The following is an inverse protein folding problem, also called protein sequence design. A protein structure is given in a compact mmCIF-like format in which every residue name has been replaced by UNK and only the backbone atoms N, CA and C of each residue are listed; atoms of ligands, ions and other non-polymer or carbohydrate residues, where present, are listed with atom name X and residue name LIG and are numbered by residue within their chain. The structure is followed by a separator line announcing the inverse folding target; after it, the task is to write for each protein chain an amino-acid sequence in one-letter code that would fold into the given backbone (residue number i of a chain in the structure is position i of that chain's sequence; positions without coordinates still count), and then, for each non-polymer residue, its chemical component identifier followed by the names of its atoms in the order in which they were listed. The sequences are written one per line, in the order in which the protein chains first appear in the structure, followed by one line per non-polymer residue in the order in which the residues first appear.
data_IF_179196221776
#
_entry.id   IF_179196221776
#
_cell.length_a   1.000
_cell.length_b   1.000
_cell.length_c   1.000
_cell.angle_alpha   90.00
_cell.angle_beta   90.00
_cell.angle_gamma   90.00
#
_symmetry.space_group_name_H-M   'P 1'
#
loop_
_entity.id
_entity.type
_entity.pdbx_description
1 polymer ?
#
# COMPACT_ATOMS: atom_id res chain seq x y z
N UNK A 1 -10.25 10.97 4.06
CA UNK A 1 -10.35 11.08 2.57
C UNK A 1 -9.46 9.90 1.82
N UNK A 2 -9.21 9.26 1.03
CA UNK A 2 -8.25 8.38 0.82
C UNK A 2 -7.38 8.94 -0.24
N UNK A 3 -6.12 9.21 0.62
CA UNK A 3 -4.57 9.74 -0.09
C UNK A 3 -4.11 9.18 -1.09
N UNK A 4 -3.79 9.69 -2.25
CA UNK A 4 -2.91 8.79 -3.40
C UNK A 4 -1.68 9.65 -2.91
N UNK A 5 -0.57 9.04 -2.76
CA UNK A 5 0.92 9.33 -2.61
C UNK A 5 1.22 9.21 -4.04
N UNK A 6 2.06 9.86 -4.43
CA UNK A 6 2.51 10.25 -5.65
C UNK A 6 4.20 10.39 -5.44
N UNK A 7 4.88 9.43 -6.16
CA UNK A 7 6.01 8.91 -5.66
C UNK A 7 7.08 9.86 -6.39
N UNK A 8 8.11 10.72 -5.33
CA UNK A 8 8.78 11.97 -5.86
C UNK A 8 10.22 10.97 -5.80
N UNK A 9 11.03 11.26 -6.42
CA UNK A 9 12.65 10.48 -6.76
C UNK A 9 13.36 12.02 -6.02
N UNK A 10 14.19 12.20 -5.38
CA UNK A 10 15.37 13.00 -5.33
C UNK A 10 16.49 12.42 -3.82
N UNK A 11 17.03 11.50 -4.13
CA UNK A 11 18.70 12.04 -3.84
C UNK A 11 19.03 11.18 -1.98
N UNK A 12 19.55 10.75 -2.13
CA UNK A 12 20.72 10.52 -0.77
C UNK A 12 20.48 9.80 0.35
N UNK A 13 21.35 8.81 0.51
CA UNK A 13 21.45 7.70 1.90
C UNK A 13 22.38 8.66 2.69
N UNK A 14 21.39 9.81 3.06
CA UNK A 14 21.61 9.80 4.73
C UNK A 14 21.49 8.67 5.64
N UNK A 15 22.58 7.45 6.33
CA UNK A 15 22.93 7.05 7.11
C UNK A 15 22.28 7.40 8.46
N UNK A 16 20.83 7.73 8.65
CA UNK A 16 20.08 8.01 10.31
C UNK A 16 20.58 6.85 10.75
N UNK A 17 20.68 6.48 12.31
CA UNK A 17 20.73 5.44 13.24
C UNK A 17 19.51 4.74 13.05
N UNK A 18 18.68 5.34 12.51
CA UNK A 18 17.00 5.00 12.70
C UNK A 18 16.46 4.04 12.01
N UNK A 19 17.24 3.65 11.00
CA UNK A 19 17.17 2.20 10.07
C UNK A 19 17.04 1.03 10.80
N UNK A 20 17.56 0.68 11.50
CA UNK A 20 17.99 -0.17 12.26
C UNK A 20 16.91 -0.69 13.45
N UNK A 21 16.00 -0.08 13.74
CA UNK A 21 14.90 -0.11 14.75
C UNK A 21 13.39 -1.33 13.87
N UNK A 22 13.11 -2.44 13.82
CA UNK A 22 12.15 -2.51 14.10
C UNK A 22 10.85 -2.38 14.84
N UNK A 23 10.33 -1.04 14.58
CA UNK A 23 9.71 -0.73 15.28
C UNK A 23 8.16 -1.33 15.24
N UNK A 24 7.76 -1.86 16.75
CA UNK A 24 6.14 -2.67 16.55
C UNK A 24 5.48 -1.60 16.79
N UNK A 25 4.88 -1.43 15.22
CA UNK A 25 3.73 -0.49 14.75
C UNK A 25 2.83 -0.78 13.78
N UNK A 26 1.58 -0.67 14.06
CA UNK A 26 0.27 -1.25 13.06
C UNK A 26 0.15 -0.09 12.11
N UNK A 27 0.56 1.20 12.09
CA UNK A 27 0.56 1.73 11.15
C UNK A 27 1.26 3.23 11.31
N UNK A 28 1.25 3.95 10.50
CA UNK A 28 2.26 4.91 9.98
C UNK A 28 1.86 5.99 10.99
N UNK A 29 0.46 6.45 11.66
CA UNK A 29 0.11 7.10 12.70
C UNK A 29 0.86 6.83 13.77
N UNK A 30 1.02 5.16 13.95
CA UNK A 30 1.40 4.94 15.48
C UNK A 30 3.07 5.69 15.02
N UNK A 31 3.71 5.09 14.11
CA UNK A 31 5.01 5.33 13.87
C UNK A 31 4.89 7.53 14.32
N UNK A 32 4.57 7.96 13.98
CA UNK A 32 4.03 9.71 14.13
C UNK A 32 3.93 10.05 15.51
N UNK A 33 3.17 8.93 16.08
CA UNK A 33 2.13 9.41 17.17
C UNK A 33 3.52 8.84 18.72
N UNK A 34 3.39 8.00 18.30
CA UNK A 34 4.49 7.22 19.48
C UNK A 34 6.23 7.46 19.37
N UNK A 35 6.58 7.44 18.08
CA UNK A 35 7.99 7.42 18.00
C UNK A 35 8.95 8.18 16.81
N UNK A 36 7.41 9.81 16.90
CA UNK A 36 7.73 10.64 16.58
C UNK A 36 8.66 11.00 14.73
N UNK A 37 7.99 9.68 14.14
CA UNK A 37 8.78 9.99 12.58
C UNK A 37 8.03 10.77 12.07
N UNK A 38 8.76 11.35 11.71
CA UNK A 38 8.43 12.56 10.49
C UNK A 38 8.29 12.42 9.01
N UNK A 39 9.39 11.58 8.30
CA UNK A 39 9.81 11.51 6.98
C UNK A 39 8.90 10.96 5.96
N UNK A 40 8.31 11.30 5.00
CA UNK A 40 7.83 10.32 4.28
C UNK A 40 8.94 9.24 3.69
N UNK A 41 8.02 7.73 3.21
CA UNK A 41 8.78 7.10 2.86
C UNK A 41 8.40 5.26 3.31
N UNK A 42 9.27 4.36 2.76
CA UNK A 42 8.73 2.84 3.21
C UNK A 42 9.36 3.05 4.49
N UNK A 43 8.31 2.14 5.18
CA UNK A 43 8.36 1.41 6.60
C UNK A 43 8.12 0.14 7.37
N UNK A 44 8.64 -0.92 7.68
CA UNK A 44 8.12 -2.04 8.15
C UNK A 44 6.63 -1.78 9.11
N UNK A 45 5.54 -2.37 9.31
CA UNK A 45 4.35 -2.74 9.99
C UNK A 45 4.29 -4.00 10.56
N UNK A 46 3.58 -3.80 11.48
CA UNK A 46 3.34 -5.28 11.92
C UNK A 46 1.56 -5.60 11.78
N UNK A 47 0.74 -6.84 11.26
CA UNK A 47 -0.27 -6.62 11.11
C UNK A 47 -0.97 -6.79 12.83
N UNK A 48 -1.95 -7.26 13.06
CA UNK A 48 -2.67 -7.81 14.69
C UNK A 48 -2.53 -9.44 14.27
N UNK A 49 -2.24 -10.00 13.91
CA UNK A 49 -1.66 -11.67 13.72
C UNK A 49 0.06 -11.49 13.43
N UNK A 50 0.78 -10.40 13.42
CA UNK A 50 2.09 -10.53 14.09
C UNK A 50 2.80 -10.64 13.12
N UNK A 51 2.42 -10.56 11.71
CA UNK A 51 3.00 -10.15 9.90
C UNK A 51 3.25 -9.03 10.20
N UNK A 52 4.66 -8.77 9.80
CA UNK A 52 5.24 -7.90 8.83
C UNK A 52 5.08 -8.07 7.51
N UNK A 53 5.25 -6.00 7.37
CA UNK A 53 4.87 -6.08 5.90
C UNK A 53 5.73 -4.42 5.85
N UNK A 54 5.81 -4.02 4.56
CA UNK A 54 6.25 -2.96 4.01
C UNK A 54 5.29 -2.01 3.58
N UNK A 55 5.12 -0.77 3.90
CA UNK A 55 4.00 0.16 2.97
C UNK A 55 4.79 1.35 2.41
N UNK A 56 4.55 2.25 2.03
CA UNK A 56 4.81 3.57 2.20
C UNK A 56 3.92 4.33 2.80
N UNK A 57 4.41 5.78 4.10
CA UNK A 57 3.81 6.25 5.09
C UNK A 57 3.73 7.61 4.17
N UNK A 58 2.97 8.66 4.37
CA UNK A 58 2.52 9.89 4.23
C UNK A 58 2.40 10.24 5.54
N UNK A 59 3.73 11.01 6.11
CA UNK A 59 3.84 11.59 7.10
C UNK A 59 3.88 12.60 7.34
N UNK A 60 3.38 14.01 6.00
CA UNK A 60 3.81 14.99 5.57
C UNK A 60 1.63 15.89 5.75
N UNK A 61 0.82 14.64 4.74
CA UNK A 61 -0.37 15.39 4.40
C UNK A 61 -0.92 15.85 5.26
N UNK A 62 -2.00 16.86 5.38
CA UNK A 62 -2.56 17.35 6.73
C UNK A 62 -2.44 16.33 8.19
N UNK A 63 -1.36 16.42 8.70
CA UNK A 63 -0.36 16.28 9.94
C UNK A 63 0.38 14.67 10.01
N UNK A 64 0.03 14.35 8.75
CA UNK A 64 0.94 12.71 8.39
C UNK A 64 0.30 11.62 8.74
N UNK A 65 1.24 10.35 9.17
CA UNK A 65 -0.12 9.18 9.78
C UNK A 65 -0.68 8.69 8.71
N UNK A 66 -0.13 8.79 7.34
CA UNK A 66 -1.43 7.77 6.29
C UNK A 66 -0.67 6.93 6.42
N UNK A 67 -1.43 5.80 5.90
CA UNK A 67 -0.60 4.43 5.63
C UNK A 67 -1.04 4.01 4.33
N UNK A 68 -0.75 3.86 2.79
CA UNK A 68 -0.61 3.38 1.75
C UNK A 68 -1.56 1.95 2.25
N UNK A 69 -2.56 1.39 1.69
CA UNK A 69 -3.20 0.25 2.27
C UNK A 69 -3.66 -1.03 0.70
N UNK A 70 -3.60 0.16 -0.58
CA UNK A 70 -4.39 -0.76 -1.72
C UNK A 70 -3.65 0.26 -3.15
N UNK A 71 -3.69 -0.28 -3.99
CA UNK A 71 -3.56 0.57 -5.10
C UNK A 71 -4.56 0.10 -6.46
N UNK A 72 -5.63 0.73 -6.91
CA UNK A 72 -5.75 0.40 -7.94
C UNK A 72 -5.45 0.51 -9.19
N UNK A 73 -4.88 -0.24 -10.01
CA UNK A 73 -4.13 -0.36 -11.22
C UNK A 73 -4.87 -0.38 -12.40
N UNK A 74 -5.38 0.04 -13.49
CA UNK A 74 -5.65 -0.38 -14.89
C UNK A 74 -4.53 -1.02 -15.55
N UNK A 75 -4.19 -1.77 -16.11
CA UNK A 75 -2.86 -2.73 -16.82
C UNK A 75 -3.41 -2.75 -18.44
N UNK A 76 -4.62 -2.80 -18.32
CA UNK A 76 -4.73 -2.99 -19.83
C UNK A 76 -6.59 -2.50 -20.73
N UNK A 77 -6.87 -1.51 -20.43
CA UNK A 77 -8.20 -1.32 -20.51
C UNK A 77 -9.13 -1.43 -21.83
N UNK A 78 -8.62 -2.61 -23.01
CA UNK A 78 -8.73 -2.84 -23.82
C UNK A 78 -9.04 -4.43 -23.35
N UNK A 79 -8.49 -4.89 -22.60
CA UNK A 79 -8.99 -6.09 -21.32
C UNK A 79 -10.21 -5.94 -20.65
N UNK A 80 -11.10 -6.69 -20.84
CA UNK A 80 -12.43 -7.15 -20.40
C UNK A 80 -12.42 -8.20 -18.91
N UNK A 81 -12.01 -7.46 -18.13
CA UNK A 81 -12.17 -8.63 -16.77
C UNK A 81 -11.38 -9.44 -16.93
N UNK A 82 -9.87 -9.18 -17.56
CA UNK A 82 -9.12 -9.90 -18.13
C UNK A 82 -7.68 -10.09 -16.59
N UNK A 83 -6.66 -10.90 -17.26
CA UNK A 83 -5.55 -10.65 -15.96
C UNK A 83 -4.79 -9.82 -15.84
N UNK A 84 -4.97 -9.34 -14.34
CA UNK A 84 -4.72 -7.66 -14.06
C UNK A 84 -6.17 -6.88 -13.65
N UNK A 85 -7.29 -7.52 -13.94
CA UNK A 85 -8.10 -6.80 -13.50
C UNK A 85 -8.45 -6.63 -11.90
N UNK A 86 -7.72 -7.22 -11.16
CA UNK A 86 -8.12 -7.91 -9.71
C UNK A 86 -9.12 -7.42 -8.78
N UNK A 87 -9.06 -5.75 -8.99
CA UNK A 87 -10.39 -5.04 -8.07
C UNK A 87 -11.64 -5.45 -8.88
N UNK A 88 -12.03 -6.32 -9.61
CA UNK A 88 -12.97 -6.62 -10.59
C UNK A 88 -13.44 -8.06 -10.82
N UNK A 89 -12.73 -8.55 -12.01
CA UNK A 89 -13.03 -10.09 -12.05
C UNK A 89 -11.79 -10.26 -13.50
N UNK A 90 -10.51 -11.41 -13.10
CA UNK A 90 -9.91 -11.83 -13.67
C UNK A 90 -10.59 -13.35 -14.77
N UNK A 91 -11.89 -12.93 -14.33
CA UNK A 91 -12.28 -14.34 -15.20
C UNK A 91 -13.55 -14.00 -16.04
N UNK A 92 -13.57 -13.31 -16.56
CA UNK A 92 -13.98 -12.40 -17.62
C UNK A 92 -15.23 -11.61 -17.08
N UNK A 93 -16.55 -11.21 -18.18
CA UNK A 93 -18.14 -10.92 -17.47
C UNK A 93 -18.81 -11.86 -17.25
N UNK A 94 -18.48 -12.49 -16.03
CA UNK A 94 -19.04 -14.07 -15.87
C UNK A 94 -20.76 -13.59 -15.19
N UNK A 95 -21.69 -14.04 -15.53
CA UNK A 95 -23.19 -13.81 -14.50
C UNK A 95 -22.65 -15.10 -13.56
N UNK A 96 -22.29 -15.78 -13.62
CA UNK A 96 -22.65 -16.98 -12.31
C UNK A 96 -21.41 -16.58 -11.72
N UNK A 97 -20.96 -15.71 -11.58
CA UNK A 97 -19.53 -14.84 -10.79
C UNK A 97 -19.34 -13.32 -10.26
N UNK A 98 -20.71 -13.43 -10.05
CA UNK A 98 -21.04 -12.32 -9.51
C UNK A 98 -20.23 -10.85 -8.67
N UNK A 99 -19.50 -11.68 -7.55
CA UNK A 99 -18.43 -11.20 -7.36
C UNK A 99 -17.04 -11.01 -7.37
N UNK A 100 -17.01 -11.09 -9.00
CA UNK A 100 -15.48 -11.31 -9.27
C UNK A 100 -14.31 -12.13 -8.62
N UNK A 101 -13.24 -11.03 -8.45
CA UNK A 101 -12.21 -11.85 -7.76
C UNK A 101 -12.85 -11.51 -6.23
N UNK A 102 -13.39 -10.54 -6.29
CA UNK A 102 -13.77 -10.77 -4.43
C UNK A 102 -12.77 -9.90 -3.47
N UNK A 103 -11.62 -9.17 -4.06
CA UNK A 103 -10.61 -8.71 -3.40
C UNK A 103 -11.07 -6.88 -2.16
N UNK A 104 -12.33 -6.56 -2.51
CA UNK A 104 -12.57 -5.41 -1.33
C UNK A 104 -13.09 -6.28 -0.40
N UNK A 105 -13.33 -7.33 -0.21
CA UNK A 105 -13.87 -7.55 1.21
C UNK A 105 -12.85 -9.26 1.44
N UNK A 106 -12.23 -9.73 0.92
CA UNK A 106 -11.07 -10.98 1.23
C UNK A 106 -10.16 -10.27 1.41
N UNK A 107 -9.18 -11.36 2.13
CA UNK A 107 -7.57 -11.06 3.20
C UNK A 107 -6.39 -11.33 1.76
N UNK A 108 -6.83 -11.55 0.47
CA UNK A 108 -5.42 -11.65 -0.22
C UNK A 108 -4.71 -10.65 -0.27
N UNK A 109 -3.53 -10.57 -0.45
CA UNK A 109 -2.50 -9.38 -0.86
C UNK A 109 -1.72 -9.65 -2.17
N UNK A 110 -1.31 -8.25 -2.97
CA UNK A 110 -0.54 -8.39 -4.11
C UNK A 110 0.31 -7.27 -3.89
N UNK A 111 1.22 -7.31 -4.87
CA UNK A 111 2.29 -5.66 -5.31
C UNK A 111 2.86 -5.45 -3.93
N UNK A 112 3.53 -4.40 -4.39
CA UNK A 112 5.08 -3.46 -3.38
C UNK A 112 4.20 -2.95 -3.40
N UNK A 113 4.53 -1.56 -2.28
CA UNK A 113 4.52 0.18 -2.40
C UNK A 113 5.54 0.40 -2.91
N UNK A 114 6.36 -0.11 -4.07
CA UNK A 114 6.84 0.84 -4.95
C UNK A 114 6.31 0.38 -6.41
N UNK A 115 5.72 -0.56 -6.47
CA UNK A 115 5.25 -1.18 -7.52
C UNK A 115 3.70 -0.46 -7.64
N UNK A 116 3.01 0.34 -6.75
CA UNK A 116 1.95 0.60 -6.19
C UNK A 116 1.21 1.07 -7.96
N UNK A 117 1.86 1.75 -8.91
CA UNK A 117 1.32 2.70 -9.75
C UNK A 117 1.74 1.60 -10.96
N UNK A 118 2.24 0.39 -11.45
CA UNK A 118 2.44 -0.24 -12.14
C UNK A 118 1.83 -1.34 -12.22
N UNK A 119 1.60 -2.04 -10.75
CA UNK A 119 0.60 -2.20 -10.53
C UNK A 119 -0.48 -2.71 -9.71
N UNK A 120 -1.43 -3.53 -9.54
CA UNK A 120 -2.08 -3.35 -8.12
C UNK A 120 -1.38 -3.78 -6.91
#
# INVERSE_FOLDING_TARGET
GVGVAIQYHSGGLSIDISVGRHLNASSCKQLKEQYNTKDDGLYYLTSSSGTEYMTFCDMTTAGGGWTLVASVHENNMYGKCTVGDRWSSQQGNDINNPGGDGNWDNTNTFGTPEGATADD
#
